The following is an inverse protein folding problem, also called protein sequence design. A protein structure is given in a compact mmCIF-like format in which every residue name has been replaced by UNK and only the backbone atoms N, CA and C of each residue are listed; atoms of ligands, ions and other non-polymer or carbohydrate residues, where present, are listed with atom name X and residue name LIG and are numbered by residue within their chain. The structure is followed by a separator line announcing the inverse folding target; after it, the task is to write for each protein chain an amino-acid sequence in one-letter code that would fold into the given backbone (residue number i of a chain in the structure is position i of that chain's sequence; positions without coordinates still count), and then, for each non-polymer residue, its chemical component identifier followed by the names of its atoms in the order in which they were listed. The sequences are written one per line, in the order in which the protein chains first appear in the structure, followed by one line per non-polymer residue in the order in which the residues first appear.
data_IF_183015828539
#
_entry.id   IF_183015828539
#
_cell.length_a   1.000
_cell.length_b   1.000
_cell.length_c   1.000
_cell.angle_alpha   90.00
_cell.angle_beta   90.00
_cell.angle_gamma   90.00
#
_symmetry.space_group_name_H-M   'P 1'
#
loop_
_entity.id
_entity.type
_entity.pdbx_description
1 polymer ?
#
# COMPACT_ATOMS: atom_id res chain seq x y z
N UNK A 1 38.42 66.37 -31.43
CA UNK A 1 37.40 65.46 -31.66
C UNK A 1 37.95 64.08 -30.54
N UNK A 2 37.32 63.80 -29.53
CA UNK A 2 36.99 62.88 -28.44
C UNK A 2 36.36 61.69 -28.63
N UNK A 3 36.70 60.69 -29.34
CA UNK A 3 35.69 59.41 -29.36
C UNK A 3 34.67 59.30 -27.89
N UNK A 4 33.54 59.39 -27.83
CA UNK A 4 33.57 58.19 -26.12
C UNK A 4 32.91 56.94 -26.97
N UNK A 5 33.44 55.53 -26.43
CA UNK A 5 33.18 54.21 -26.62
C UNK A 5 32.06 54.24 -25.33
N UNK A 6 30.90 53.57 -26.47
CA UNK A 6 29.82 52.86 -25.30
C UNK A 6 30.34 51.62 -25.31
N UNK A 7 30.56 50.93 -23.67
CA UNK A 7 30.26 49.84 -23.48
C UNK A 7 28.66 49.38 -23.31
N UNK A 8 28.10 48.51 -24.41
CA UNK A 8 27.15 47.93 -23.81
C UNK A 8 27.58 46.64 -23.00
N UNK A 9 26.92 46.66 -22.20
CA UNK A 9 27.13 45.53 -20.69
C UNK A 9 25.64 44.65 -21.41
N UNK A 10 25.65 43.77 -21.18
CA UNK A 10 24.65 42.47 -21.92
C UNK A 10 24.26 41.86 -20.86
N UNK A 11 23.27 41.96 -19.87
CA UNK A 11 22.94 41.61 -18.79
C UNK A 11 22.53 40.07 -19.27
N UNK A 12 22.89 39.00 -19.25
CA UNK A 12 22.35 37.49 -19.42
C UNK A 12 21.54 37.03 -18.03
N UNK A 13 19.96 37.27 -18.02
CA UNK A 13 19.21 36.97 -16.95
C UNK A 13 18.99 35.72 -16.85
N UNK A 14 19.91 34.53 -16.04
CA UNK A 14 19.44 33.00 -16.32
C UNK A 14 18.20 33.25 -15.59
N UNK A 15 17.46 32.88 -16.06
CA UNK A 15 15.98 31.89 -16.09
C UNK A 15 16.29 30.86 -15.09
N UNK A 16 16.38 30.92 -13.74
CA UNK A 16 16.14 30.03 -12.68
C UNK A 16 14.32 28.89 -13.16
N UNK A 17 14.37 28.07 -13.86
CA UNK A 17 13.32 27.04 -13.64
C UNK A 17 13.36 26.69 -12.30
N UNK A 18 12.66 27.12 -11.23
CA UNK A 18 12.56 26.13 -10.15
C UNK A 18 11.60 24.68 -10.90
N UNK A 19 12.19 23.67 -10.45
CA UNK A 19 11.53 22.54 -10.29
C UNK A 19 10.74 22.51 -9.33
N UNK A 20 9.50 23.08 -9.74
CA UNK A 20 8.19 22.80 -9.02
C UNK A 20 8.15 21.13 -8.38
N UNK A 21 8.76 20.64 -7.73
CA UNK A 21 8.96 19.32 -6.88
C UNK A 21 7.72 19.57 -6.05
N UNK A 22 6.33 19.63 -6.26
CA UNK A 22 5.24 19.26 -5.70
C UNK A 22 5.25 18.91 -4.21
N UNK A 23 4.86 19.14 -3.17
CA UNK A 23 5.59 18.65 -1.83
C UNK A 23 4.64 17.16 -1.42
N UNK A 24 5.68 16.37 -1.22
CA UNK A 24 4.93 15.30 -1.18
C UNK A 24 3.61 15.26 -0.31
N UNK A 25 2.84 14.02 -0.91
CA UNK A 25 0.97 14.19 0.29
C UNK A 25 1.88 13.90 1.51
N UNK A 26 1.08 14.63 2.49
CA UNK A 26 1.22 14.37 3.76
C UNK A 26 0.84 13.09 4.16
N UNK A 27 2.18 11.75 4.91
CA UNK A 27 1.87 10.59 5.42
C UNK A 27 0.30 10.37 5.92
N UNK A 28 -0.32 9.09 5.29
CA UNK A 28 -1.34 8.73 5.98
C UNK A 28 -1.24 8.66 7.67
N UNK A 29 -2.21 8.11 8.39
CA UNK A 29 -2.44 8.26 9.61
C UNK A 29 -2.44 7.04 9.87
N UNK A 30 -2.18 6.44 11.24
CA UNK A 30 -1.64 5.06 11.90
C UNK A 30 -0.94 4.38 10.93
N UNK A 31 -0.51 3.06 11.56
CA UNK A 31 0.04 2.07 11.06
C UNK A 31 -0.56 0.69 10.96
N UNK A 32 -0.02 0.01 10.23
CA UNK A 32 -0.44 -1.98 10.18
C UNK A 32 0.76 -2.94 10.59
N UNK A 33 0.38 -3.55 11.27
CA UNK A 33 1.22 -5.11 11.69
C UNK A 33 0.50 -5.82 10.64
N UNK A 34 1.40 -6.71 9.92
CA UNK A 34 0.69 -7.74 9.28
C UNK A 34 1.29 -8.82 9.63
N UNK A 35 0.94 -10.29 9.21
CA UNK A 35 1.45 -11.52 9.54
C UNK A 35 0.99 -12.12 8.26
N UNK A 36 2.70 -12.66 7.52
CA UNK A 36 1.51 -13.57 6.09
C UNK A 36 1.69 -14.67 6.96
N UNK A 37 0.93 -15.52 6.08
CA UNK A 37 0.48 -17.24 6.71
C UNK A 37 0.38 -17.84 5.48
N UNK A 38 0.48 -18.91 5.13
CA UNK A 38 0.01 -20.35 4.65
C UNK A 38 -0.67 -21.04 5.61
N UNK A 39 -2.07 -20.65 5.32
CA UNK A 39 -3.97 -20.75 5.76
C UNK A 39 -3.74 -22.18 4.80
N UNK A 40 -4.06 -23.86 6.16
CA UNK A 40 -4.18 -24.95 5.14
C UNK A 40 -6.08 -24.92 5.28
N UNK A 41 -6.75 -24.23 5.48
CA UNK A 41 -8.06 -23.72 5.07
C UNK A 41 -8.09 -22.39 6.02
N UNK A 42 -8.16 -21.45 4.37
CA UNK A 42 -8.46 -20.09 4.94
C UNK A 42 -9.87 -19.78 5.24
N UNK A 43 -10.64 -20.78 5.08
CA UNK A 43 -12.31 -20.13 5.65
C UNK A 43 -12.48 -20.66 6.94
N UNK A 44 -11.67 -21.83 7.39
CA UNK A 44 -11.56 -22.17 8.90
C UNK A 44 -11.10 -21.38 9.66
N UNK A 45 -9.86 -20.92 8.99
CA UNK A 45 -8.77 -19.63 10.05
C UNK A 45 -9.43 -18.35 10.39
N UNK A 46 -10.17 -18.13 8.76
CA UNK A 46 -10.99 -16.57 9.12
C UNK A 46 -12.01 -17.21 10.33
N UNK A 47 -12.78 -18.22 10.10
CA UNK A 47 -14.18 -18.35 11.12
C UNK A 47 -13.19 -18.74 12.95
N UNK A 48 -12.06 -19.04 13.07
CA UNK A 48 -11.72 -19.12 14.29
C UNK A 48 -11.37 -17.74 15.32
N UNK A 49 -10.68 -17.04 14.09
CA UNK A 49 -10.21 -15.87 14.29
C UNK A 49 -11.54 -14.48 14.68
N UNK A 50 -12.70 -14.74 13.92
CA UNK A 50 -14.18 -14.18 14.23
C UNK A 50 -14.91 -14.72 15.65
N UNK A 51 -14.75 -16.12 15.97
CA UNK A 51 -15.07 -16.13 17.02
C UNK A 51 -13.81 -16.31 18.03
N UNK A 52 -12.70 -15.67 18.04
CA UNK A 52 -12.02 -15.44 18.81
C UNK A 52 -11.10 -14.18 19.13
N UNK A 53 -11.91 -12.91 19.50
CA UNK A 53 -11.25 -11.74 19.18
C UNK A 53 -10.55 -11.18 20.32
N UNK A 54 -10.16 -12.22 21.45
CA UNK A 54 -9.47 -11.83 22.46
C UNK A 54 -7.82 -11.18 21.66
N UNK A 55 -7.16 -12.35 21.07
CA UNK A 55 -5.66 -11.69 20.57
C UNK A 55 -5.39 -10.19 20.01
N UNK A 56 -6.86 -9.92 19.11
CA UNK A 56 -6.65 -8.40 18.36
C UNK A 56 -6.77 -7.70 19.88
N UNK A 57 -7.64 -7.65 20.97
CA UNK A 57 -8.27 -6.82 21.88
C UNK A 57 -6.49 -6.61 22.59
N UNK A 58 -6.24 -7.71 23.21
CA UNK A 58 -4.71 -7.53 23.67
C UNK A 58 -3.47 -7.15 23.29
N UNK A 59 -3.76 -6.98 21.72
CA UNK A 59 -2.79 -5.99 20.89
C UNK A 59 -2.70 -4.32 21.07
N UNK A 60 -4.29 -4.18 21.35
CA UNK A 60 -4.76 -2.65 21.19
C UNK A 60 -5.03 -2.32 19.69
N UNK A 61 -5.19 -3.68 19.09
CA UNK A 61 -6.21 -3.22 17.30
C UNK A 61 -7.12 -2.08 17.16
N UNK A 62 -7.12 -1.32 16.94
CA UNK A 62 -8.04 -0.72 16.47
C UNK A 62 -9.27 -1.23 15.69
N UNK A 63 -8.67 -2.08 14.36
CA UNK A 63 -9.48 -2.67 13.86
C UNK A 63 -8.54 -3.86 12.96
N UNK A 64 -8.59 -4.74 12.61
CA UNK A 64 -8.02 -6.30 12.61
C UNK A 64 -8.85 -7.25 10.95
N UNK A 65 -8.12 -7.53 10.24
CA UNK A 65 -8.84 -7.83 8.97
C UNK A 65 -7.70 -9.06 8.14
N UNK A 66 -8.32 -9.78 7.67
CA UNK A 66 -7.24 -10.60 6.32
C UNK A 66 -7.59 -10.14 5.14
N UNK A 67 -6.54 -10.41 4.29
CA UNK A 67 -6.59 -10.63 2.41
C UNK A 67 -5.99 -11.64 2.14
N UNK A 68 -6.68 -12.70 1.99
CA UNK A 68 -6.76 -13.87 0.81
C UNK A 68 -6.12 -13.71 -0.27
N UNK A 69 -5.19 -14.27 -0.90
CA UNK A 69 -4.57 -13.95 -2.59
C UNK A 69 -5.63 -14.86 -3.22
N UNK A 70 -6.59 -14.87 -4.26
CA UNK A 70 -6.81 -15.24 -4.87
C UNK A 70 -6.29 -15.66 -6.26
N UNK A 71 -5.30 -14.82 -6.74
CA UNK A 71 -4.76 -14.86 -7.95
C UNK A 71 -3.30 -14.57 -7.78
N UNK A 72 -2.45 -15.18 -7.99
CA UNK A 72 -0.32 -14.57 -7.72
C UNK A 72 0.00 -14.68 -7.20
N UNK A 73 -0.93 -16.30 -6.26
CA UNK A 73 0.03 -16.59 -4.46
C UNK A 73 1.08 -17.54 -4.95
N UNK A 74 2.45 -17.00 -4.56
CA UNK A 74 3.31 -17.78 -4.03
C UNK A 74 3.08 -19.48 -3.54
N UNK A 75 2.17 -19.16 -3.11
CA UNK A 75 1.86 -20.81 -2.60
C UNK A 75 0.23 -20.90 -2.09
N UNK A 76 0.08 -22.29 -2.08
CA UNK A 76 -1.46 -22.29 -2.12
C UNK A 76 -1.92 -21.61 -0.57
N UNK A 77 -2.87 -21.35 -0.29
CA UNK A 77 -3.48 -20.72 1.17
C UNK A 77 -2.69 -19.80 1.31
N UNK A 78 -2.38 -18.90 0.90
CA UNK A 78 -1.39 -17.24 0.91
C UNK A 78 -2.28 -16.14 1.45
N UNK A 79 -1.89 -15.60 2.45
CA UNK A 79 -2.85 -14.50 2.83
C UNK A 79 -2.05 -13.83 4.21
N UNK A 80 -2.38 -12.39 4.51
CA UNK A 80 -2.20 -11.52 5.58
C UNK A 80 -3.03 -11.78 6.43
N UNK A 81 -2.57 -11.76 7.48
CA UNK A 81 -3.65 -11.38 8.79
C UNK A 81 -3.46 -10.35 9.41
N UNK A 82 -3.93 -8.96 9.36
CA UNK A 82 -3.31 -7.59 9.78
C UNK A 82 -4.07 -6.81 10.74
N UNK A 83 -3.77 -5.98 11.41
CA UNK A 83 -4.20 -5.03 12.61
C UNK A 83 -3.41 -3.71 12.37
N UNK A 84 -4.76 -2.76 12.32
CA UNK A 84 -4.59 -1.52 12.31
C UNK A 84 -4.31 -1.00 14.00
N UNK A 85 -3.44 0.13 13.71
CA UNK A 85 -2.96 0.79 14.96
C UNK A 85 -3.20 2.19 15.06
N UNK A 86 -3.14 3.44 15.34
CA UNK A 86 -3.17 4.74 15.28
C UNK A 86 -1.53 5.36 15.39
N UNK A 87 -0.70 4.46 15.40
CA UNK A 87 0.55 5.23 15.12
C UNK A 87 1.43 4.20 15.36
N UNK A 88 2.86 4.41 14.69
CA UNK A 88 3.72 3.65 14.44
C UNK A 88 4.17 2.89 15.65
N UNK A 89 4.39 3.77 17.07
CA UNK A 89 4.60 3.58 18.28
C UNK A 89 3.35 2.37 18.90
N UNK A 90 2.11 2.40 18.52
CA UNK A 90 1.29 1.39 19.33
C UNK A 90 1.79 0.33 18.29
N UNK A 91 1.92 0.15 16.91
CA UNK A 91 2.18 -1.20 15.87
C UNK A 91 3.61 -1.88 16.65
N UNK A 92 4.49 -0.78 17.16
CA UNK A 92 5.80 -1.39 17.52
C UNK A 92 5.40 -2.55 19.11
N UNK A 93 4.26 -1.53 20.07
CA UNK A 93 4.49 -1.93 20.96
C UNK A 93 3.93 -3.25 21.26
N UNK A 94 2.86 -3.59 20.13
CA UNK A 94 2.22 -4.68 19.63
C UNK A 94 3.09 -6.22 19.87
N UNK A 95 4.35 -5.76 18.65
CA UNK A 95 4.54 -6.98 18.57
C UNK A 95 5.95 -7.07 19.81
N UNK A 96 5.63 -6.44 20.78
CA UNK A 96 6.32 -6.96 22.31
C UNK A 96 5.45 -8.00 23.28
N UNK A 97 3.84 -7.61 22.70
CA UNK A 97 2.75 -8.60 23.22
C UNK A 97 2.09 -9.84 22.62
N UNK A 98 2.44 -9.85 21.56
CA UNK A 98 2.26 -11.34 20.93
C UNK A 98 3.07 -11.56 19.72
N UNK A 99 3.85 -12.90 20.51
CA UNK A 99 4.65 -14.18 19.29
C UNK A 99 3.65 -15.12 18.41
N UNK A 100 3.58 -14.77 17.06
CA UNK A 100 3.06 -15.53 16.30
C UNK A 100 3.05 -17.02 16.26
N UNK A 101 4.40 -17.94 16.64
CA UNK A 101 4.50 -18.80 17.35
C UNK A 101 4.17 -19.42 18.64
N UNK A 102 4.26 -18.78 19.28
CA UNK A 102 3.36 -18.97 20.55
C UNK A 102 1.82 -18.87 20.61
N UNK A 103 1.24 -19.33 19.47
CA UNK A 103 -0.09 -18.97 19.41
C UNK A 103 -0.70 -19.91 19.98
N UNK A 104 -2.73 -20.16 20.19
CA UNK A 104 -2.82 -21.74 20.62
C UNK A 104 -2.89 -22.78 19.43
N UNK A 105 -2.84 -23.57 20.03
CA UNK A 105 -2.39 -24.89 19.23
C UNK A 105 -3.14 -24.82 17.83
N UNK A 106 -4.94 -24.94 18.50
CA UNK A 106 -5.90 -24.56 17.69
C UNK A 106 -5.60 -23.87 15.98
N UNK A 107 -5.33 -22.13 16.55
CA UNK A 107 -4.77 -21.37 15.75
C UNK A 107 -3.21 -21.93 14.96
N UNK A 108 -2.84 -22.41 15.45
CA UNK A 108 -0.87 -22.55 15.10
C UNK A 108 -1.59 -24.21 14.20
N UNK A 109 -2.33 -25.21 14.12
CA UNK A 109 -2.84 -26.20 13.19
C UNK A 109 -3.35 -25.99 12.10
N UNK A 110 -4.14 -24.52 12.23
CA UNK A 110 -4.54 -24.13 10.77
C UNK A 110 -3.72 -23.77 10.00
N UNK A 111 -2.69 -23.13 10.41
CA UNK A 111 -1.41 -21.73 9.89
C UNK A 111 0.10 -22.31 9.67
N UNK A 112 0.79 -22.13 8.74
CA UNK A 112 2.21 -22.04 8.88
C UNK A 112 2.62 -20.47 8.33
N UNK A 113 3.22 -19.99 9.61
CA UNK A 113 3.75 -18.69 9.46
C UNK A 113 5.24 -18.42 8.61
N UNK A 114 5.02 -17.27 7.93
CA UNK A 114 6.22 -16.80 6.89
C UNK A 114 6.98 -16.19 7.52
N UNK A 115 6.53 -14.74 7.88
CA UNK A 115 6.84 -13.92 8.36
C UNK A 115 6.03 -12.52 8.81
N UNK A 116 6.22 -11.28 9.40
CA UNK A 116 5.49 -10.51 9.82
C UNK A 116 6.17 -9.40 9.26
N UNK A 117 5.42 -8.55 9.17
CA UNK A 117 6.02 -6.89 9.05
C UNK A 117 5.03 -5.81 9.03
N UNK A 118 5.41 -4.69 9.61
CA UNK A 118 4.84 -3.34 9.66
C UNK A 118 4.99 -2.42 8.11
N UNK A 119 3.21 -1.58 8.34
CA UNK A 119 3.58 -1.21 6.92
C UNK A 119 3.35 0.59 8.07
N UNK A 120 4.15 1.40 7.04
CA UNK A 120 3.15 3.19 6.89
C UNK A 120 2.56 3.16 6.11
N UNK A 121 1.41 3.94 5.79
CA UNK A 121 0.64 4.36 4.93
C UNK A 121 1.80 5.82 4.18
N UNK A 122 2.25 5.80 2.97
CA UNK A 122 2.43 7.13 2.65
C UNK A 122 1.85 8.13 2.20
N UNK A 123 0.56 8.09 2.40
CA UNK A 123 -0.69 9.17 1.75
C UNK A 123 -2.24 8.65 2.25
N UNK A 124 -2.71 9.51 2.99
CA UNK A 124 -4.14 8.81 3.20
C UNK A 124 -4.76 7.69 2.58
N UNK A 125 -4.98 6.92 3.56
CA UNK A 125 -5.70 5.71 2.77
C UNK A 125 -6.67 5.33 3.90
N UNK A 126 -8.36 5.29 2.89
CA UNK A 126 -9.89 5.03 3.54
C UNK A 126 -9.40 3.35 4.17
N UNK A 127 -9.90 3.00 4.95
CA UNK A 127 -9.91 1.46 5.42
C UNK A 127 -11.47 0.45 5.17
N UNK A 128 -10.93 0.45 3.77
CA UNK A 128 -12.46 0.30 3.20
C UNK A 128 -12.33 -1.41 2.60
N UNK A 129 -11.85 -2.61 2.92
CA UNK A 129 -10.83 -3.46 2.48
C UNK A 129 -12.42 -4.56 1.70
N UNK A 130 -11.93 -5.01 0.45
CA UNK A 130 -12.97 -5.42 -0.34
C UNK A 130 -11.81 -6.88 -1.35
N UNK A 131 -12.37 -5.91 -2.51
CA UNK A 131 -11.44 -6.80 -4.10
C UNK A 131 -10.24 -5.71 -4.18
N UNK A 132 -9.06 -6.15 -3.97
CA UNK A 132 -7.56 -5.41 -3.98
C UNK A 132 -6.84 -6.12 -4.88
N UNK A 133 -6.37 -5.10 -6.07
CA UNK A 133 -4.71 -5.77 -6.46
C UNK A 133 -3.84 -5.42 -5.63
N UNK A 134 -2.69 -6.09 -5.18
CA UNK A 134 -1.64 -5.96 -4.56
C UNK A 134 -0.24 -5.77 -5.64
N UNK A 135 0.62 -4.32 -5.61
CA UNK A 135 1.98 -4.58 -6.38
C UNK A 135 2.72 -4.69 -4.91
N UNK A 136 4.36 -5.50 -5.17
CA UNK A 136 5.56 -5.42 -4.41
C UNK A 136 6.44 -4.46 -5.50
N UNK A 137 6.45 -3.37 -4.77
CA UNK A 137 7.40 -2.62 -5.92
C UNK A 137 8.64 -2.29 -5.30
N UNK A 138 9.98 -2.46 -6.22
CA UNK A 138 11.29 -1.67 -5.61
C UNK A 138 10.95 -0.26 -5.98
N UNK A 139 11.48 0.40 -5.11
CA UNK A 139 11.49 2.40 -5.48
C UNK A 139 12.76 2.40 -5.18
N UNK A 140 13.20 3.71 -6.18
CA UNK A 140 14.41 4.03 -4.90
C UNK A 140 14.09 5.50 -3.93
N UNK A 141 15.04 4.95 -3.09
CA UNK A 141 14.72 6.04 -2.05
C UNK A 141 14.08 7.47 -2.18
N UNK A 142 15.01 7.84 -3.86
CA UNK A 142 14.37 8.98 -4.31
C UNK A 142 13.45 9.59 -5.21
N UNK A 143 12.40 8.76 -5.31
CA UNK A 143 11.72 7.93 -6.10
C UNK A 143 10.57 8.16 -5.46
N UNK A 144 10.11 7.09 -4.41
CA UNK A 144 9.38 7.20 -3.47
C UNK A 144 8.17 8.52 -3.34
N UNK A 145 8.85 10.02 -2.99
CA UNK A 145 7.88 10.83 -3.00
C UNK A 145 7.03 11.54 -3.65
N UNK A 146 7.76 11.64 -4.97
CA UNK A 146 7.07 11.33 -6.79
C UNK A 146 5.81 10.68 -7.11
N UNK A 147 6.13 9.26 -6.79
CA UNK A 147 5.35 7.81 -7.09
C UNK A 147 4.36 8.29 -6.23
N UNK A 148 4.27 8.68 -5.03
CA UNK A 148 3.01 8.67 -3.80
C UNK A 148 2.17 10.18 -4.76
N UNK A 149 2.95 10.72 -5.28
CA UNK A 149 2.04 11.85 -5.27
C UNK A 149 1.65 11.52 -6.91
N UNK A 150 2.53 10.86 -7.58
CA UNK A 150 1.22 10.27 -9.03
C UNK A 150 0.10 9.23 -8.44
N UNK A 151 0.30 8.36 -7.40
CA UNK A 151 -0.31 7.87 -7.09
C UNK A 151 -1.97 8.56 -6.45
N UNK A 152 -1.61 9.67 -5.99
CA UNK A 152 -2.91 10.51 -5.63
C UNK A 152 -3.53 11.33 -6.91
N UNK A 153 -2.28 11.58 -7.90
CA UNK A 153 -3.39 12.04 -9.08
C UNK A 153 -3.75 10.88 -9.73
N UNK A 154 -3.17 9.73 -9.34
CA UNK A 154 -4.04 8.69 -10.36
C UNK A 154 -5.52 8.43 -9.20
N UNK A 155 -5.76 8.24 -8.66
CA UNK A 155 -6.76 7.80 -7.30
C UNK A 155 -7.80 8.80 -8.07
N UNK A 156 -7.37 10.24 -7.90
CA UNK A 156 -8.10 11.20 -8.54
C UNK A 156 -8.95 11.20 -9.69
N UNK A 157 -8.24 11.28 -10.68
CA UNK A 157 -8.74 10.74 -11.58
C UNK A 157 -9.24 9.71 -12.18
N UNK A 158 -9.21 8.83 -11.55
CA UNK A 158 -10.11 7.37 -11.29
C UNK A 158 -11.41 7.75 -10.94
N UNK A 159 -11.23 8.18 -10.06
CA UNK A 159 -12.71 8.26 -9.25
C UNK A 159 -13.38 9.61 -10.09
N UNK A 160 -12.39 10.79 -10.62
CA UNK A 160 -13.44 11.49 -11.44
C UNK A 160 -14.05 10.80 -13.05
N UNK A 161 -13.71 9.61 -13.42
CA UNK A 161 -13.63 8.69 -14.07
C UNK A 161 -14.65 8.09 -13.91
N UNK A 162 -15.57 8.10 -12.62
CA UNK A 162 -16.37 7.37 -12.15
C UNK A 162 -16.03 6.10 -11.60
N UNK A 163 -14.83 5.68 -11.46
CA UNK A 163 -14.43 4.49 -10.80
C UNK A 163 -14.22 4.86 -9.23
N UNK A 164 -14.63 4.01 -8.67
CA UNK A 164 -14.71 3.91 -6.62
C UNK A 164 -13.81 3.05 -6.83
N UNK A 165 -12.13 4.14 -6.73
CA UNK A 165 -10.73 3.27 -6.49
C UNK A 165 -10.22 4.07 -5.60
N UNK A 166 -10.13 3.31 -4.62
CA UNK A 166 -8.98 3.50 -3.03
C UNK A 166 -7.98 3.28 -3.39
N UNK A 167 -6.61 3.73 -3.43
CA UNK A 167 -5.31 3.64 -3.70
C UNK A 167 -4.45 4.24 -2.52
N UNK A 168 -3.58 2.90 -1.85
CA UNK A 168 -2.84 2.98 -0.63
C UNK A 168 -1.43 2.58 -1.58
N UNK A 169 -0.85 3.80 -0.48
CA UNK A 169 0.88 3.23 -1.29
C UNK A 169 1.96 2.59 0.81
N UNK A 170 2.50 1.67 0.82
CA UNK A 170 2.50 1.63 1.85
C UNK A 170 4.47 1.50 2.18
N UNK A 171 4.99 2.32 3.06
CA UNK A 171 6.32 1.39 3.37
C UNK A 171 6.33 0.13 4.28
N UNK A 172 6.88 -0.63 3.71
CA UNK A 172 7.47 -1.42 4.62
C UNK A 172 8.50 -1.53 6.25
N UNK A 173 8.43 -1.80 6.98
CA UNK A 173 9.40 -1.66 8.46
C UNK A 173 9.46 -3.32 9.05
N UNK A 174 10.62 -3.61 8.97
CA UNK A 174 11.01 -5.10 9.54
C UNK A 174 10.77 -6.22 8.65
N UNK A 175 10.65 -6.25 7.67
CA UNK A 175 10.16 -7.40 6.96
C UNK A 175 11.10 -8.07 5.82
N UNK A 176 12.01 -7.66 6.43
CA UNK A 176 13.21 -8.27 5.87
C UNK A 176 13.76 -8.51 4.27
N UNK A 177 13.82 -9.35 3.63
CA UNK A 177 14.14 -9.70 1.97
C UNK A 177 12.80 -9.99 1.46
N UNK A 178 11.52 -9.86 2.14
CA UNK A 178 10.35 -10.52 1.36
C UNK A 178 9.81 -9.18 1.21
N UNK A 179 9.94 -8.19 1.92
CA UNK A 179 9.06 -6.99 1.58
C UNK A 179 9.12 -5.64 1.06
N UNK A 180 8.56 -4.94 0.61
CA UNK A 180 8.98 -3.74 -0.52
C UNK A 180 7.63 -2.78 -0.31
N UNK A 181 8.03 -1.87 -0.98
CA UNK A 181 7.04 -0.77 -0.99
C UNK A 181 6.05 -1.45 -1.68
N UNK A 182 4.25 -1.67 -1.01
CA UNK A 182 3.06 -2.08 -1.63
C UNK A 182 2.20 -0.71 -2.27
N UNK A 183 1.64 -1.02 -3.22
CA UNK A 183 0.60 -0.31 -3.92
C UNK A 183 -0.47 -1.58 -4.08
N UNK A 184 -1.93 -0.65 -3.07
CA UNK A 184 -2.68 -1.42 -3.49
C UNK A 184 -3.86 -0.62 -3.96
N UNK A 185 -4.84 -1.23 -4.77
CA UNK A 185 -5.56 -0.52 -5.56
C UNK A 185 -6.92 -1.07 -4.97
N UNK A 186 -8.06 -0.87 -4.08
CA UNK A 186 -8.69 -1.37 -3.68
C UNK A 186 -10.53 -0.90 -4.33
N UNK A 187 -10.97 -2.01 -4.77
CA UNK A 187 -12.30 -1.96 -5.52
C UNK A 187 -13.16 -2.25 -4.72
N UNK A 188 -14.69 -2.12 -4.79
CA UNK A 188 -16.33 -2.70 -4.69
C UNK A 188 -16.03 -3.93 -4.63
N UNK A 189 -15.73 -4.53 -5.86
CA UNK A 189 -15.40 -5.58 -6.46
C UNK A 189 -14.85 -5.84 -7.52
N UNK A 190 -14.45 -7.55 -7.47
CA UNK A 190 -13.67 -7.76 -8.81
C UNK A 190 -13.95 -6.87 -10.59
N UNK A 191 -15.49 -7.36 -10.69
CA UNK A 191 -15.92 -6.74 -11.97
C UNK A 191 -15.27 -5.57 -12.17
N UNK A 192 -15.52 -4.55 -10.64
CA UNK A 192 -15.30 -3.19 -10.95
C UNK A 192 -13.61 -2.83 -11.16
N UNK A 193 -12.65 -3.58 -10.91
CA UNK A 193 -11.06 -3.98 -10.65
C UNK A 193 -10.92 -4.22 -12.45
N UNK A 194 -12.09 -5.11 -12.68
CA UNK A 194 -12.10 -5.72 -14.27
C UNK A 194 -12.43 -4.35 -15.35
N UNK A 195 -13.09 -3.73 -14.99
CA UNK A 195 -13.76 -2.64 -15.37
C UNK A 195 -12.54 -1.45 -15.59
N UNK A 196 -11.67 -1.64 -14.67
CA UNK A 196 -10.77 -0.21 -14.91
C UNK A 196 -9.81 -0.94 -15.85
N UNK A 197 -9.23 -2.10 -16.04
CA UNK A 197 -8.64 -2.98 -16.56
C UNK A 197 -8.57 -2.83 -17.59
N UNK A 198 -9.89 -3.11 -18.47
CA UNK A 198 -10.20 -3.14 -19.52
C UNK A 198 -10.26 -1.57 -20.41
N UNK A 199 -10.98 -0.78 -19.31
CA UNK A 199 -10.41 0.99 -19.88
C UNK A 199 -9.24 1.32 -19.98
N UNK A 200 -8.06 0.75 -19.25
CA UNK A 200 -6.53 0.76 -19.50
C UNK A 200 -6.28 -0.11 -20.45
N UNK A 201 -6.38 -1.06 -21.03
CA UNK A 201 -5.96 -1.55 -22.44
C UNK A 201 -6.36 -0.82 -23.39
N UNK A 202 -7.72 -0.66 -23.30
CA UNK A 202 -8.54 0.92 -24.10
C UNK A 202 -7.42 1.82 -24.12
N UNK A 203 -6.91 2.10 -23.90
CA UNK A 203 -6.18 3.61 -23.87
C UNK A 203 -6.67 5.04 -23.06
N UNK A 204 -7.06 4.26 -21.98
CA UNK A 204 -8.11 6.01 -21.18
C UNK A 204 -7.33 6.70 -20.92
N UNK A 205 -7.37 7.96 -20.80
CA UNK A 205 -6.91 9.38 -20.38
C UNK A 205 -5.59 9.20 -19.22
N UNK A 206 -6.26 8.87 -18.19
CA UNK A 206 -5.84 8.60 -17.15
C UNK A 206 -4.34 7.75 -16.85
N UNK A 207 -3.82 6.47 -18.21
CA UNK A 207 -2.87 5.66 -18.42
C UNK A 207 -2.19 6.75 -18.23
N UNK A 208 -1.78 7.36 -18.78
CA UNK A 208 -0.44 8.52 -18.69
C UNK A 208 -0.39 8.73 -17.59
N UNK A 209 -0.90 9.14 -16.63
CA UNK A 209 -0.58 9.25 -14.73
C UNK A 209 -0.01 7.87 -14.45
N UNK A 210 -0.62 7.12 -14.92
CA UNK A 210 -0.12 5.15 -14.44
C UNK A 210 1.85 4.62 -15.04
N UNK A 211 1.21 5.58 -16.37
CA UNK A 211 2.89 4.96 -17.42
C UNK A 211 4.01 6.30 -16.68
N UNK A 212 3.65 7.20 -16.34
CA UNK A 212 4.63 8.41 -15.64
C UNK A 212 4.84 7.82 -14.23
N UNK A 213 4.69 6.99 -13.59
CA UNK A 213 4.46 6.49 -12.16
C UNK A 213 5.13 5.31 -11.95
N UNK A 214 5.08 4.01 -13.31
CA UNK A 214 5.96 3.15 -13.31
C UNK A 214 7.38 3.56 -14.22
N UNK A 215 7.60 4.34 -14.71
CA UNK A 215 8.72 5.10 -14.53
C UNK A 215 9.70 5.60 -13.61
N UNK A 216 8.90 5.67 -12.30
CA UNK A 216 9.77 5.92 -11.36
C UNK A 216 9.77 4.43 -10.20
N UNK A 217 9.43 3.09 -10.28
CA UNK A 217 9.23 1.66 -10.42
C UNK A 217 10.55 1.23 -10.81
N UNK A 218 11.57 0.59 -9.82
CA UNK A 218 12.94 -0.10 -10.99
C UNK A 218 12.54 -1.53 -11.17
N UNK A 219 11.43 -2.36 -10.32
CA UNK A 219 10.92 -3.73 -10.49
C UNK A 219 9.47 -3.57 -10.02
N UNK A 220 8.89 -4.25 -10.48
CA UNK A 220 7.49 -4.86 -10.19
C UNK A 220 7.69 -6.18 -9.54
N UNK A 221 7.77 -7.02 -8.47
CA UNK A 221 8.55 -8.00 -7.39
C UNK A 221 6.92 -9.27 -7.62
N UNK A 222 6.08 -8.41 -7.47
CA UNK A 222 4.74 -9.32 -7.53
C UNK A 222 3.48 -8.65 -7.94
N UNK A 223 2.79 -9.41 -8.37
CA UNK A 223 0.89 -8.53 -8.97
C UNK A 223 -0.02 -9.37 -8.21
N UNK A 224 -0.77 -9.45 -7.18
CA UNK A 224 -1.62 -10.55 -6.89
C UNK A 224 -3.18 -9.57 -6.98
N UNK A 225 -4.19 -10.32 -6.84
CA UNK A 225 -5.16 -9.77 -6.32
C UNK A 225 -5.75 -10.99 -5.05
N UNK A 226 -6.35 -9.82 -4.30
CA UNK A 226 -6.56 -10.45 -3.20
C UNK A 226 -7.73 -10.09 -2.84
N UNK A 227 -8.96 -10.84 -1.76
CA UNK A 227 -9.79 -10.68 -1.20
C UNK A 227 -9.83 -10.42 0.55
N UNK A 228 -10.04 -9.38 0.25
CA UNK A 228 -10.17 -8.46 1.68
C UNK A 228 -11.34 -8.38 2.48
N UNK A 229 -11.06 -8.34 4.13
CA UNK A 229 -12.23 -8.19 5.02
C UNK A 229 -12.03 -7.78 6.26
N UNK A 230 -12.57 -7.28 6.90
CA UNK A 230 -12.23 -7.00 8.81
C UNK A 230 -13.43 -8.13 9.11
N UNK A 231 -12.19 -8.68 10.18
CA UNK A 231 -12.87 -9.63 10.99
C UNK A 231 -13.23 -9.26 12.51
N UNK A 232 -12.52 -8.02 12.98
CA UNK A 232 -12.82 -7.71 14.04
C UNK A 232 -12.20 -5.71 14.21
N UNK A 233 -13.33 -5.29 15.20
CA UNK A 233 -13.64 -3.97 15.13
C UNK A 233 -13.64 -3.24 16.75
N UNK A 234 -12.85 -2.30 17.30
CA UNK A 234 -12.50 -2.27 18.82
C UNK A 234 -13.80 -1.49 19.08
N UNK A 235 -14.38 -1.78 20.10
CA UNK A 235 -15.69 -0.90 20.90
C UNK A 235 -15.85 -0.02 21.38
#
# INVERSE_FOLDING_TARGET
MRLIAFLLTTVIASVVVADDHGSAPAPGDGAFVALMVQAKDPDAYIEVMKENTAPFEALGSSVAGVCVTKTGADYPGQMFVWNAFDSMEQAMAATDAYDPMKAPAELAALRDVKYNVMFKPLKAFELEPNSERLWRLKISPSNVAAFVGKMTELETALRAAGHDMNIGVFQPFGGGTHETIHLRAVSPTYAASGKVIDEALAGAEWMSIWGAAMGLVDEIISDNFEHCQVIYTAS
#
